data_IF_625183201637
#
_entry.id   IF_625183201637
#
_cell.length_a   1.000
_cell.length_b   1.000
_cell.length_c   1.000
_cell.angle_alpha   90.00
_cell.angle_beta   90.00
_cell.angle_gamma   90.00
#
_symmetry.space_group_name_H-M   'P 1'
#
loop_
_entity.id
_entity.type
_entity.pdbx_description
1 polymer ?
#
# COMPACT_ATOMS: atom_id res chain seq x y z
N UNK A 1 47.83 37.07 -57.66
CA UNK A 1 48.82 37.16 -56.11
C UNK A 1 47.38 37.74 -55.37
N UNK A 2 46.66 37.48 -54.45
CA UNK A 2 46.23 37.90 -53.25
C UNK A 2 45.88 36.79 -52.74
N UNK A 3 45.69 36.09 -51.17
CA UNK A 3 45.28 34.98 -50.15
C UNK A 3 43.79 34.85 -50.16
N UNK A 4 43.39 34.26 -49.80
CA UNK A 4 42.15 33.43 -49.63
C UNK A 4 42.29 33.55 -47.93
N UNK A 5 41.63 34.41 -46.95
CA UNK A 5 41.59 34.05 -45.81
C UNK A 5 40.53 33.24 -45.27
N UNK A 6 41.28 32.26 -44.55
CA UNK A 6 40.53 30.67 -43.94
C UNK A 6 39.75 31.47 -42.76
N UNK A 7 39.13 31.18 -42.55
CA UNK A 7 38.47 31.64 -41.18
C UNK A 7 38.14 30.01 -40.52
N UNK A 8 38.97 30.20 -39.56
CA UNK A 8 38.65 28.26 -38.79
C UNK A 8 38.02 28.87 -37.68
N UNK A 9 36.91 28.27 -37.96
CA UNK A 9 35.34 28.24 -36.41
C UNK A 9 35.79 26.48 -35.86
N UNK A 10 36.25 26.98 -34.79
CA UNK A 10 36.42 26.23 -33.71
C UNK A 10 35.18 25.61 -32.81
N UNK A 11 34.46 24.81 -33.05
CA UNK A 11 33.54 24.08 -31.74
C UNK A 11 33.43 23.28 -31.23
N UNK A 12 33.44 24.21 -30.20
CA UNK A 12 33.81 23.77 -28.63
C UNK A 12 32.43 22.67 -28.28
N UNK A 13 32.52 21.28 -28.08
CA UNK A 13 31.95 20.37 -27.37
C UNK A 13 31.50 20.51 -26.32
N UNK A 14 30.43 21.34 -25.88
CA UNK A 14 29.81 20.67 -24.53
C UNK A 14 29.91 19.49 -24.09
N UNK A 15 30.26 18.54 -23.21
CA UNK A 15 29.70 17.45 -22.99
C UNK A 15 29.21 17.15 -21.56
N UNK A 16 27.73 17.34 -22.08
CA UNK A 16 26.90 17.59 -20.50
C UNK A 16 26.66 15.61 -20.34
N UNK A 17 27.50 15.31 -19.04
CA UNK A 17 27.51 14.77 -18.38
C UNK A 17 26.24 14.76 -17.64
N UNK A 18 25.22 13.74 -18.07
CA UNK A 18 23.83 13.85 -17.34
C UNK A 18 24.60 12.86 -16.41
N UNK A 19 24.99 13.19 -15.09
CA UNK A 19 25.04 12.69 -13.82
C UNK A 19 23.73 12.12 -12.99
N UNK A 20 23.58 10.90 -12.80
CA UNK A 20 22.26 10.06 -12.28
C UNK A 20 22.03 11.30 -11.12
N UNK A 21 21.08 11.68 -10.84
CA UNK A 21 20.23 11.88 -9.69
C UNK A 21 19.83 11.41 -8.62
N UNK A 22 20.90 10.04 -8.07
CA UNK A 22 20.47 9.50 -6.87
C UNK A 22 20.56 10.58 -5.41
N UNK A 23 19.59 11.30 -5.26
CA UNK A 23 18.99 11.92 -4.23
C UNK A 23 19.54 11.19 -3.28
N UNK A 24 20.60 11.85 -2.43
CA UNK A 24 21.08 11.70 -1.40
C UNK A 24 20.17 10.38 -0.41
N UNK A 25 20.30 9.60 -0.83
CA UNK A 25 19.65 8.14 0.07
C UNK A 25 20.21 7.93 1.42
N UNK A 26 19.84 8.78 2.62
CA UNK A 26 20.56 8.34 3.91
C UNK A 26 20.42 6.75 4.21
N UNK A 27 21.81 6.21 4.29
CA UNK A 27 21.76 4.79 4.68
C UNK A 27 20.70 4.69 5.60
N UNK A 28 20.59 3.08 5.50
CA UNK A 28 19.57 2.49 6.81
C UNK A 28 20.70 2.59 7.82
N UNK A 29 21.81 2.31 8.08
CA UNK A 29 22.77 2.54 8.87
C UNK A 29 22.71 3.90 9.84
N UNK A 30 22.50 4.74 9.08
CA UNK A 30 22.63 6.70 9.45
C UNK A 30 21.14 6.56 9.83
N UNK A 31 20.65 6.08 9.22
CA UNK A 31 19.14 6.78 9.69
C UNK A 31 18.73 5.54 11.26
N UNK A 32 19.64 4.78 11.31
CA UNK A 32 19.05 4.05 12.47
C UNK A 32 20.10 4.55 13.91
N UNK A 33 21.52 4.56 13.74
CA UNK A 33 22.04 5.59 14.55
C UNK A 33 21.48 6.92 14.76
N UNK A 34 20.92 7.91 14.18
CA UNK A 34 20.46 8.49 14.42
C UNK A 34 19.28 8.71 15.16
N UNK A 35 18.68 7.09 15.11
CA UNK A 35 17.78 7.13 15.68
C UNK A 35 17.66 6.15 17.57
N UNK A 36 19.09 6.28 17.46
CA UNK A 36 20.02 5.64 18.65
C UNK A 36 20.15 4.61 19.01
N UNK A 37 19.88 4.06 17.41
CA UNK A 37 20.61 2.66 17.64
C UNK A 37 22.30 2.05 17.99
N UNK A 38 22.14 1.04 18.43
CA UNK A 38 23.54 0.89 18.90
C UNK A 38 24.10 0.50 17.76
N UNK A 39 25.78 0.56 17.53
CA UNK A 39 26.11 0.57 16.08
C UNK A 39 26.75 -0.29 15.34
N UNK A 40 26.56 -1.82 16.39
CA UNK A 40 26.59 -2.88 15.89
C UNK A 40 25.29 -3.47 15.21
N UNK A 41 23.90 -3.21 15.89
CA UNK A 41 22.63 -3.84 15.31
C UNK A 41 22.47 -3.07 14.24
N UNK A 42 22.95 -1.56 13.90
CA UNK A 42 22.77 -0.95 12.37
C UNK A 42 23.83 -1.26 11.89
N UNK A 43 25.34 -1.67 12.09
CA UNK A 43 26.03 -2.62 11.14
C UNK A 43 25.12 -3.71 10.00
N UNK A 44 24.57 -4.51 11.25
CA UNK A 44 24.34 -5.42 11.14
C UNK A 44 22.68 -5.65 10.04
N UNK A 45 21.80 -4.66 10.28
CA UNK A 45 21.41 -4.42 9.39
C UNK A 45 21.76 -3.75 8.09
N UNK A 46 22.64 -3.46 7.86
CA UNK A 46 23.39 -2.56 6.57
C UNK A 46 23.42 -3.75 5.52
N UNK A 47 23.88 -4.95 6.65
CA UNK A 47 24.63 -5.93 5.88
C UNK A 47 23.48 -6.86 5.37
N UNK A 48 22.33 -6.64 6.39
CA UNK A 48 21.48 -7.86 5.32
C UNK A 48 20.47 -6.86 4.60
N UNK A 49 20.84 -5.42 4.38
CA UNK A 49 19.82 -4.49 3.21
C UNK A 49 21.27 -5.20 2.05
N UNK A 50 22.30 -4.89 2.49
CA UNK A 50 23.67 -5.12 1.22
C UNK A 50 23.61 -6.61 0.72
N UNK A 51 23.13 -7.53 1.41
CA UNK A 51 23.05 -8.97 0.90
C UNK A 51 21.88 -8.80 -0.32
N UNK A 52 20.57 -8.33 0.26
CA UNK A 52 19.56 -8.29 -0.27
C UNK A 52 19.16 -7.33 -1.90
N UNK A 53 20.13 -6.36 -1.85
CA UNK A 53 20.74 -5.72 -2.79
C UNK A 53 21.23 -6.75 -4.25
N UNK A 54 22.70 -7.28 -2.95
CA UNK A 54 23.21 -8.07 -4.11
C UNK A 54 22.38 -8.85 -4.80
N UNK A 55 21.72 -9.90 -4.23
CA UNK A 55 20.40 -10.76 -4.81
C UNK A 55 19.34 -9.96 -5.32
N UNK A 56 19.01 -8.82 -6.03
CA UNK A 56 17.93 -8.06 -6.42
C UNK A 56 17.11 -8.31 -6.08
N UNK A 57 16.96 -8.28 -4.45
CA UNK A 57 15.83 -8.18 -3.93
C UNK A 57 15.04 -6.80 -3.42
N UNK A 58 14.14 -6.52 -3.70
CA UNK A 58 13.55 -5.21 -3.21
C UNK A 58 14.14 -4.83 -1.30
N UNK A 59 14.53 -4.04 -1.37
CA UNK A 59 15.15 -3.56 -0.11
C UNK A 59 14.17 -2.46 1.00
N UNK A 60 12.87 -1.70 0.45
CA UNK A 60 12.12 -1.41 1.50
C UNK A 60 11.33 -2.46 1.91
N UNK A 61 11.17 -3.26 1.89
CA UNK A 61 10.28 -3.98 3.20
C UNK A 61 11.37 -4.49 4.31
N UNK A 62 12.64 -4.43 3.79
CA UNK A 62 13.74 -4.78 4.79
C UNK A 62 13.91 -3.55 6.07
N UNK A 63 14.00 -1.94 5.37
CA UNK A 63 14.39 -1.01 5.95
C UNK A 63 12.82 -0.76 6.31
N UNK A 64 12.01 -0.50 5.70
CA UNK A 64 10.66 -0.56 6.99
C UNK A 64 10.76 -1.47 7.88
N UNK A 65 10.84 -2.89 7.86
CA UNK A 65 11.11 -3.36 9.20
C UNK A 65 11.90 -3.09 10.35
N UNK A 66 13.44 -3.05 9.68
CA UNK A 66 14.04 -2.74 10.92
C UNK A 66 14.06 -1.12 11.43
N UNK A 67 13.28 -0.10 10.42
CA UNK A 67 13.01 1.17 11.37
C UNK A 67 11.70 0.96 12.85
N UNK A 68 10.84 0.04 11.80
CA UNK A 68 10.02 0.20 12.70
C UNK A 68 10.45 -1.39 14.19
N UNK A 69 10.87 -2.18 13.98
CA UNK A 69 11.24 -3.24 15.01
C UNK A 69 12.49 -2.02 16.30
N UNK A 70 12.93 -1.67 15.67
CA UNK A 70 13.82 -0.51 16.47
C UNK A 70 12.94 0.60 16.98
N UNK A 71 11.92 0.83 16.47
CA UNK A 71 10.89 2.25 16.94
C UNK A 71 10.12 1.25 17.99
N UNK A 72 9.76 0.10 17.99
CA UNK A 72 9.14 -0.95 19.74
C UNK A 72 10.11 -0.81 20.75
N UNK A 73 11.10 0.12 20.61
CA UNK A 73 12.51 -0.07 21.84
C UNK A 73 12.20 -0.43 23.27
N UNK A 74 12.68 -1.35 23.73
CA UNK A 74 12.58 -2.03 25.22
C UNK A 74 11.25 -3.01 25.48
N UNK A 75 10.59 -3.23 24.01
CA UNK A 75 9.64 -4.32 23.91
C UNK A 75 10.61 -5.51 23.19
N UNK A 76 11.03 -5.40 21.97
CA UNK A 76 11.75 -6.08 21.07
C UNK A 76 13.19 -5.58 21.25
N UNK A 77 13.49 -7.10 21.63
CA UNK A 77 14.96 -7.31 21.87
C UNK A 77 16.41 -7.32 20.14
N UNK A 78 17.23 -6.65 19.81
CA UNK A 78 17.24 -6.24 18.82
C UNK A 78 17.73 -7.66 18.03
N UNK A 79 18.13 -8.74 18.31
CA UNK A 79 17.79 -9.95 17.53
C UNK A 79 17.13 -10.45 17.31
N UNK A 80 15.90 -10.41 18.04
CA UNK A 80 14.59 -10.90 17.46
C UNK A 80 14.52 -10.17 16.23
N UNK A 81 14.69 -8.25 16.02
CA UNK A 81 14.56 -7.66 14.87
C UNK A 81 15.57 -8.15 13.77
N UNK A 82 16.85 -8.80 13.97
CA UNK A 82 17.61 -9.49 12.90
C UNK A 82 16.73 -10.76 12.57
N UNK A 83 16.24 -11.61 13.51
CA UNK A 83 15.69 -12.55 12.97
C UNK A 83 14.12 -12.44 12.03
N UNK A 84 13.90 -11.53 11.97
CA UNK A 84 12.60 -10.91 11.64
C UNK A 84 13.02 -10.73 10.20
N UNK A 85 14.46 -9.85 10.05
CA UNK A 85 15.06 -9.21 8.96
C UNK A 85 15.17 -10.74 7.71
N UNK A 86 15.81 -11.60 8.67
CA UNK A 86 16.72 -12.31 7.89
C UNK A 86 15.20 -13.89 7.52
N UNK A 87 13.97 -14.21 7.99
CA UNK A 87 12.99 -14.25 7.95
C UNK A 87 12.43 -13.73 6.45
N UNK A 88 12.61 -11.91 6.64
CA UNK A 88 11.68 -11.49 5.57
C UNK A 88 12.51 -11.34 4.33
N UNK A 89 13.94 -11.53 4.21
CA UNK A 89 14.65 -11.77 2.86
C UNK A 89 14.20 -12.90 2.32
N UNK A 90 14.11 -14.18 3.45
CA UNK A 90 13.96 -15.35 2.79
C UNK A 90 12.83 -15.54 1.56
N UNK A 91 11.66 -14.77 2.37
CA UNK A 91 10.37 -14.45 2.00
C UNK A 91 10.14 -14.05 0.49
N UNK A 92 11.31 -13.06 0.37
CA UNK A 92 11.31 -11.89 -0.64
C UNK A 92 11.98 -12.66 -1.90
N UNK A 93 13.02 -13.76 -1.28
CA UNK A 93 13.72 -14.88 -2.37
C UNK A 93 12.27 -15.58 -2.77
N UNK A 94 11.52 -16.24 -2.59
CA UNK A 94 10.44 -17.38 -2.53
C UNK A 94 9.62 -16.33 -3.63
N UNK A 95 9.27 -15.07 -2.85
CA UNK A 95 8.48 -14.35 -3.94
C UNK A 95 9.03 -13.96 -5.29
N UNK A 96 10.59 -13.72 -5.17
CA UNK A 96 11.53 -13.47 -6.41
C UNK A 96 11.08 -14.85 -7.70
N UNK A 97 11.18 -15.70 -7.16
CA UNK A 97 11.39 -17.12 -7.51
C UNK A 97 10.00 -17.05 -8.40
N UNK A 98 9.04 -16.90 -7.36
CA UNK A 98 7.29 -17.05 -7.99
C UNK A 98 7.29 -15.89 -8.92
N UNK A 99 7.76 -14.61 -9.20
CA UNK A 99 7.62 -13.68 -10.01
C UNK A 99 8.59 -13.85 -11.54
N UNK A 100 9.72 -14.16 -11.36
CA UNK A 100 10.33 -15.68 -11.90
C UNK A 100 9.55 -16.07 -13.13
N UNK A 101 8.88 -17.22 -12.50
CA UNK A 101 8.22 -18.29 -12.80
C UNK A 101 6.70 -17.55 -13.55
N UNK A 102 6.20 -16.54 -13.45
CA UNK A 102 5.49 -16.13 -14.10
C UNK A 102 5.49 -15.59 -15.43
N UNK A 103 6.96 -15.43 -15.07
CA UNK A 103 7.52 -14.54 -16.84
C UNK A 103 7.75 -13.15 -16.46
N UNK A 104 7.93 -12.62 -15.25
CA UNK A 104 8.70 -11.44 -14.98
C UNK A 104 10.15 -11.10 -15.14
N UNK A 105 11.19 -11.07 -16.28
CA UNK A 105 12.08 -10.39 -16.75
C UNK A 105 12.45 -9.22 -16.85
N UNK A 106 13.28 -8.49 -16.22
CA UNK A 106 13.54 -8.84 -14.83
C UNK A 106 12.10 -8.29 -13.78
N UNK A 107 12.49 -9.03 -12.80
CA UNK A 107 11.01 -9.03 -11.65
C UNK A 107 11.00 -8.00 -11.19
N UNK A 108 9.24 -6.86 -11.29
CA UNK A 108 9.23 -5.94 -10.61
C UNK A 108 9.43 -5.87 -9.03
N UNK A 109 10.42 -5.24 -8.29
CA UNK A 109 10.14 -5.45 -6.85
C UNK A 109 8.59 -5.09 -6.20
N UNK A 110 7.75 -4.26 -6.46
CA UNK A 110 6.78 -4.08 -6.18
C UNK A 110 5.94 -5.78 -6.19
N UNK A 111 5.76 -6.36 -7.18
CA UNK A 111 5.38 -7.62 -7.26
C UNK A 111 6.36 -8.19 -6.25
N UNK A 112 7.48 -8.68 -6.45
CA UNK A 112 8.07 -9.68 -5.63
C UNK A 112 7.92 -9.28 -4.18
N UNK A 113 7.63 -8.09 -3.92
CA UNK A 113 7.24 -7.92 -2.51
C UNK A 113 5.77 -8.43 -1.76
N UNK A 114 4.62 -8.17 -3.38
CA UNK A 114 3.29 -8.50 -3.07
C UNK A 114 3.37 -10.13 -3.01
N UNK A 115 4.08 -10.79 -3.67
CA UNK A 115 4.32 -12.40 -3.62
C UNK A 115 4.54 -12.71 -2.23
N UNK A 116 5.74 -12.12 -2.31
CA UNK A 116 6.06 -12.65 -0.58
C UNK A 116 4.89 -12.47 0.77
N UNK A 117 4.56 -11.46 0.36
CA UNK A 117 3.53 -11.21 1.31
C UNK A 117 1.95 -12.23 1.01
N UNK A 118 1.90 -12.36 0.34
CA UNK A 118 0.90 -13.35 -0.44
C UNK A 118 1.09 -14.94 0.37
N UNK A 119 1.85 -15.09 -0.16
CA UNK A 119 2.89 -16.86 0.46
C UNK A 119 2.87 -16.34 1.76
N UNK A 120 3.19 -15.51 2.52
CA UNK A 120 3.19 -15.67 3.96
C UNK A 120 1.80 -15.24 4.48
N UNK A 121 0.89 -14.90 3.74
CA UNK A 121 -0.47 -15.64 4.67
C UNK A 121 -1.50 -16.65 4.40
N UNK A 122 -0.39 -17.78 3.75
CA UNK A 122 -0.48 -18.92 3.46
C UNK A 122 -1.07 -19.17 1.68
N UNK A 123 -1.53 -18.24 1.26
CA UNK A 123 -1.85 -17.96 -0.62
C UNK A 123 -0.93 -19.16 -1.14
N UNK A 124 -1.14 -19.77 -1.96
CA UNK A 124 -0.05 -20.87 -2.50
C UNK A 124 0.25 -20.48 -3.81
N UNK A 125 1.76 -20.89 -4.07
CA UNK A 125 2.57 -20.54 -5.65
C UNK A 125 1.15 -20.76 -6.86
N UNK A 126 0.26 -21.23 -6.89
CA UNK A 126 -0.49 -21.99 -7.97
C UNK A 126 -1.37 -20.46 -8.11
N UNK A 127 -1.79 -20.24 -6.88
CA UNK A 127 -2.90 -19.18 -6.61
C UNK A 127 -2.75 -17.66 -6.97
N UNK A 128 -1.08 -17.89 -6.72
CA UNK A 128 0.09 -16.31 -6.97
C UNK A 128 -0.25 -16.31 -8.15
N UNK A 129 0.14 -17.34 -8.80
CA UNK A 129 0.21 -17.21 -10.85
C UNK A 129 -0.62 -16.82 -10.99
N UNK A 130 -1.92 -17.14 -10.75
CA UNK A 130 -3.64 -16.78 -10.98
C UNK A 130 -4.32 -15.56 -10.91
N UNK A 131 -3.14 -14.64 -9.76
CA UNK A 131 -3.77 -13.21 -9.96
C UNK A 131 -2.61 -12.77 -10.76
N UNK A 132 -1.47 -12.58 -11.01
CA UNK A 132 -0.17 -12.34 -12.03
C UNK A 132 -0.54 -12.51 -13.09
N UNK A 133 -1.42 -14.00 -13.76
CA UNK A 133 -1.56 -13.61 -14.96
C UNK A 133 -3.44 -12.83 -15.41
N UNK A 134 -4.02 -13.06 -14.34
CA UNK A 134 -5.60 -12.14 -14.42
C UNK A 134 -5.09 -10.65 -14.53
N UNK A 135 -4.25 -10.18 -14.19
CA UNK A 135 -3.77 -8.94 -13.79
C UNK A 135 -3.43 -8.43 -15.11
N UNK A 136 -3.85 -6.88 -15.47
CA UNK A 136 -3.90 -6.23 -16.47
C UNK A 136 -2.56 -5.95 -16.85
N UNK A 137 -1.71 -5.39 -16.03
CA UNK A 137 -0.10 -5.12 -16.30
C UNK A 137 0.67 -5.20 -14.75
N UNK A 138 1.70 -5.50 -14.86
CA UNK A 138 2.63 -6.11 -12.96
C UNK A 138 2.42 -5.21 -12.25
N UNK A 139 1.98 -3.64 -12.02
CA UNK A 139 1.20 -2.74 -11.12
C UNK A 139 0.07 -3.65 -10.81
N UNK A 140 -0.92 -4.23 -10.92
CA UNK A 140 -1.93 -4.67 -11.39
C UNK A 140 -1.88 -5.76 -10.37
N UNK A 141 -0.45 -7.01 -10.74
CA UNK A 141 -0.36 -7.95 -10.19
C UNK A 141 -0.27 -7.70 -8.46
N UNK A 142 0.70 -6.82 -8.56
CA UNK A 142 1.32 -6.63 -7.03
C UNK A 142 -0.29 -5.84 -6.17
N UNK A 143 -0.62 -4.83 -6.54
CA UNK A 143 -2.27 -4.38 -5.77
C UNK A 143 -2.95 -5.62 -5.78
N UNK A 144 -3.30 -6.97 -6.93
CA UNK A 144 -3.98 -7.59 -6.12
C UNK A 144 -3.45 -9.20 -5.44
N UNK A 145 -2.03 -9.24 -5.55
CA UNK A 145 -1.52 -10.11 -4.70
C UNK A 145 -1.58 -9.32 -2.87
N UNK A 146 -1.41 -7.99 -2.59
CA UNK A 146 -1.66 -7.27 -1.53
C UNK A 146 -3.06 -7.43 -1.17
N UNK A 147 -3.96 -7.54 -1.89
CA UNK A 147 -5.52 -7.14 -1.67
C UNK A 147 -5.63 -8.91 -0.96
N UNK A 148 -5.50 -9.35 -1.83
CA UNK A 148 -5.94 -11.37 -1.42
C UNK A 148 -5.11 -11.79 -0.26
N UNK A 149 -3.92 -11.09 0.33
CA UNK A 149 -3.11 -11.19 1.35
C UNK A 149 -3.95 -10.68 2.63
N UNK A 150 -4.43 -9.23 2.30
CA UNK A 150 -5.40 -8.70 3.11
C UNK A 150 -6.59 -8.93 3.25
N UNK A 151 -7.31 -9.66 2.38
CA UNK A 151 -8.60 -10.26 2.16
C UNK A 151 -8.10 -11.79 3.49
N UNK A 152 -7.33 -12.32 3.12
CA UNK A 152 -6.71 -13.45 3.96
C UNK A 152 -6.20 -13.22 5.16
N UNK A 153 -5.77 -11.84 5.43
CA UNK A 153 -5.56 -11.79 6.76
C UNK A 153 -6.50 -10.89 7.83
N UNK A 154 -7.58 -10.57 6.70
CA UNK A 154 -9.24 -10.42 7.56
C UNK A 154 -9.68 -11.21 8.14
N UNK A 155 -9.44 -12.64 7.61
CA UNK A 155 -10.42 -14.48 7.66
C UNK A 155 -10.99 -14.65 6.96
N UNK A 156 -10.82 -14.01 5.69
CA UNK A 156 -11.74 -14.40 4.39
C UNK A 156 -11.15 -15.61 3.84
N UNK A 157 -11.87 -16.69 3.47
CA UNK A 157 -11.23 -18.08 2.65
C UNK A 157 -10.34 -17.11 1.75
N UNK A 158 -9.15 -18.42 1.83
CA UNK A 158 -7.86 -17.85 0.93
C UNK A 158 -8.30 -18.30 -0.79
N UNK A 159 -9.03 -19.58 -1.34
CA UNK A 159 -9.54 -19.66 -2.53
C UNK A 159 -10.53 -18.27 -2.64
N UNK A 160 -11.60 -17.96 -1.63
CA UNK A 160 -12.33 -17.21 -2.20
C UNK A 160 -11.57 -15.62 -2.23
N UNK A 161 -10.81 -15.39 -1.12
CA UNK A 161 -9.92 -14.12 -1.44
C UNK A 161 -9.56 -14.18 -2.80
N UNK A 162 -8.29 -14.93 -3.26
CA UNK A 162 -7.87 -15.31 -4.90
C UNK A 162 -9.02 -14.97 -5.67
N UNK A 163 -10.01 -15.78 -5.53
CA UNK A 163 -11.00 -15.76 -6.92
C UNK A 163 -11.84 -14.23 -6.77
N UNK A 164 -11.79 -13.80 -5.75
CA UNK A 164 -12.17 -12.42 -5.54
C UNK A 164 -11.65 -11.52 -6.44
N UNK A 165 -10.11 -11.40 -6.18
CA UNK A 165 -9.23 -10.79 -7.25
C UNK A 165 -9.07 -10.94 -8.26
N UNK A 166 -8.86 -12.43 -8.52
CA UNK A 166 -8.91 -12.99 -10.40
C UNK A 166 -9.99 -12.62 -10.97
N UNK A 167 -11.03 -12.57 -10.65
CA UNK A 167 -12.57 -12.12 -11.54
C UNK A 167 -12.45 -11.23 -12.05
N UNK A 168 -12.33 -10.07 -10.67
CA UNK A 168 -12.87 -8.42 -10.50
C UNK A 168 -11.41 -8.28 -11.90
N UNK A 169 -10.64 -8.96 -12.35
CA UNK A 169 -9.17 -8.47 -13.35
C UNK A 169 -9.90 -8.90 -14.71
N UNK A 170 -10.20 -10.29 -14.75
CA UNK A 170 -11.09 -10.71 -15.67
C UNK A 170 -12.05 -9.67 -16.34
N UNK A 171 -12.94 -9.41 -15.36
CA UNK A 171 -13.71 -8.80 -15.67
C UNK A 171 -13.88 -7.00 -16.28
N UNK A 172 -12.07 -6.89 -16.25
CA UNK A 172 -12.09 -5.58 -16.56
C UNK A 172 -11.80 -4.47 -15.15
N UNK A 173 -11.89 -4.67 -13.94
CA UNK A 173 -11.79 -4.14 -13.11
C UNK A 173 -10.03 -3.39 -12.75
N UNK A 174 -9.97 -2.23 -12.94
CA UNK A 174 -9.36 -1.37 -12.33
C UNK A 174 -8.12 -2.28 -11.07
N UNK A 175 -7.18 -2.09 -10.84
CA UNK A 175 -6.45 -1.84 -9.82
C UNK A 175 -6.85 -1.59 -8.68
N UNK A 176 -7.03 0.34 -8.99
CA UNK A 176 -7.84 1.05 -8.02
C UNK A 176 -9.35 0.68 -7.20
N UNK A 177 -9.76 -0.32 -8.27
CA UNK A 177 -11.07 -0.43 -7.30
C UNK A 177 -10.61 -2.11 -6.57
N UNK A 178 -10.22 -3.14 -7.33
CA UNK A 178 -9.86 -3.85 -6.57
C UNK A 178 -9.10 -3.64 -5.47
N UNK A 179 -8.30 -2.73 -5.07
CA UNK A 179 -7.92 -1.66 -3.43
C UNK A 179 -9.07 -1.54 -2.64
N UNK A 180 -10.35 -1.15 -3.32
CA UNK A 180 -11.27 -1.28 -2.08
C UNK A 180 -11.88 -2.69 -1.48
N UNK A 181 -11.61 -3.89 -2.08
CA UNK A 181 -12.36 -5.10 -1.40
C UNK A 181 -11.70 -5.11 -0.29
N UNK A 182 -10.94 -4.65 1.06
CA UNK A 182 -10.86 -5.22 2.29
C UNK A 182 -11.54 -4.50 2.74
N UNK A 183 -12.05 -2.70 2.18
CA UNK A 183 -13.12 -2.29 3.06
C UNK A 183 -14.74 -2.49 2.74
N UNK A 184 -14.87 -3.20 1.60
CA UNK A 184 -16.06 -3.60 0.89
C UNK A 184 -16.07 -4.85 2.28
N UNK A 185 -15.48 -6.14 2.03
CA UNK A 185 -15.47 -6.78 3.28
C UNK A 185 -15.73 -6.70 4.40
N UNK A 186 -15.17 -5.42 4.85
CA UNK A 186 -15.07 -4.95 6.63
C UNK A 186 -16.82 -4.18 6.75
N UNK A 187 -16.90 -4.13 5.73
CA UNK A 187 -18.29 -2.99 5.28
C UNK A 187 -19.55 -3.84 5.62
N UNK A 188 -19.27 -5.48 4.56
CA UNK A 188 -20.09 -6.39 4.59
C UNK A 188 -20.22 -6.82 6.33
N UNK A 189 -19.31 -7.05 6.91
CA UNK A 189 -18.78 -7.50 8.58
C UNK A 189 -19.85 -6.71 9.64
N UNK A 190 -19.82 -4.84 8.97
CA UNK A 190 -20.14 -4.25 10.08
C UNK A 190 -22.02 -3.92 9.80
N UNK A 191 -22.38 -4.36 8.64
CA UNK A 191 -23.77 -5.17 8.78
C UNK A 191 -24.56 -6.76 8.96
N UNK A 192 -23.40 -7.39 9.88
CA UNK A 192 -23.48 -8.58 9.95
C UNK A 192 -23.81 -9.47 9.07
N UNK A 193 -22.65 -9.27 8.02
CA UNK A 193 -22.74 -10.05 7.31
C UNK A 193 -21.67 -11.36 7.76
N UNK A 194 -22.02 -12.91 7.90
CA UNK A 194 -20.04 -13.80 8.32
C UNK A 194 -19.67 -13.75 6.68
N UNK A 195 -18.30 -13.87 7.33
CA UNK A 195 -17.48 -14.13 6.51
C UNK A 195 -17.30 -15.30 5.62
N UNK A 196 -18.26 -16.60 6.00
CA UNK A 196 -18.45 -17.71 5.52
C UNK A 196 -19.60 -17.68 4.07
N UNK A 197 -20.73 -16.94 4.78
CA UNK A 197 -21.02 -16.48 3.26
C UNK A 197 -20.48 -15.47 2.44
N UNK A 198 -20.08 -14.74 2.66
CA UNK A 198 -19.18 -13.94 1.66
C UNK A 198 -18.12 -14.36 0.80
N UNK A 199 -17.68 -15.62 1.21
CA UNK A 199 -16.59 -16.32 0.99
C UNK A 199 -17.95 -17.26 0.38
N UNK A 200 -18.56 -18.10 0.34
CA UNK A 200 -20.05 -18.85 -0.51
C UNK A 200 -20.34 -18.09 -1.37
N UNK A 201 -20.64 -16.78 -1.33
CA UNK A 201 -21.36 -15.89 -2.16
C UNK A 201 -20.27 -16.13 -3.72
N UNK A 202 -18.87 -15.65 -2.99
CA UNK A 202 -17.51 -15.57 -4.35
C UNK A 202 -17.64 -16.42 -4.93
N UNK A 203 -17.23 -17.54 -4.07
CA UNK A 203 -17.05 -18.80 -4.94
C UNK A 203 -18.49 -19.23 -5.60
N UNK A 204 -19.34 -19.36 -5.43
CA UNK A 204 -20.65 -19.27 -6.38
C UNK A 204 -21.00 -18.63 -8.06
N UNK A 205 -19.78 -16.81 -7.53
CA UNK A 205 -20.01 -16.31 -8.39
C UNK A 205 -20.36 -14.93 -8.30
N UNK A 206 -20.94 -14.43 -7.20
CA UNK A 206 -21.46 -13.33 -6.84
C UNK A 206 -20.28 -12.16 -6.77
N UNK A 207 -19.55 -12.20 -6.82
CA UNK A 207 -18.21 -11.54 -5.97
C UNK A 207 -18.43 -10.60 -5.10
N UNK A 208 -17.63 -9.84 -4.77
CA UNK A 208 -17.56 -8.60 -3.93
C UNK A 208 -18.57 -7.61 -4.14
N UNK A 209 -19.65 -6.53 -3.71
CA UNK A 209 -20.20 -6.04 -3.91
C UNK A 209 -19.05 -4.41 -3.97
N UNK A 210 -19.12 -3.72 -5.03
CA UNK A 210 -18.11 -2.29 -4.51
C UNK A 210 -19.19 -1.29 -4.06
N UNK A 211 -18.39 -0.63 -3.08
CA UNK A 211 -18.79 0.34 -2.45
C UNK A 211 -19.09 1.28 -4.34
N UNK A 212 -20.30 1.83 -4.11
CA UNK A 212 -21.15 2.59 -5.49
C UNK A 212 -19.86 3.64 -4.85
N UNK A 213 -20.09 4.51 -6.29
CA UNK A 213 -19.46 5.76 -6.15
C UNK A 213 -20.79 6.72 -5.89
N UNK A 214 -21.84 6.22 -5.89
CA UNK A 214 -23.45 7.08 -5.01
C UNK A 214 -22.94 7.57 -3.41
N UNK A 215 -21.87 9.07 -3.91
CA UNK A 215 -21.35 9.52 -2.67
C UNK A 215 -20.94 10.53 -2.84
N UNK A 216 -20.89 11.49 -4.34
CA UNK A 216 -20.49 12.54 -4.98
C UNK A 216 -21.86 13.31 -5.56
N UNK A 217 -23.16 13.16 -5.26
CA UNK A 217 -23.96 14.23 -5.47
C UNK A 217 -23.57 15.56 -4.69
N UNK A 218 -24.27 16.68 -5.26
CA UNK A 218 -24.04 17.79 -4.33
C UNK A 218 -25.05 17.50 -3.25
N UNK A 219 -24.49 17.57 -2.10
CA UNK A 219 -25.55 17.44 -0.57
C UNK A 219 -25.87 19.16 -0.69
N UNK A 220 -26.71 19.69 -1.37
CA UNK A 220 -27.54 21.01 -0.86
C UNK A 220 -28.23 20.79 0.33
N UNK A 221 -27.61 20.32 1.48
CA UNK A 221 -27.65 20.97 2.67
C UNK A 221 -27.84 22.21 3.43
N UNK A 222 -29.02 22.95 2.82
CA UNK A 222 -29.59 24.46 3.39
C UNK A 222 -30.01 23.62 4.60
N UNK A 223 -29.58 24.09 5.32
CA UNK A 223 -30.15 23.88 7.08
C UNK A 223 -31.54 24.69 7.28
N UNK A 224 -32.78 24.06 7.53
CA UNK A 224 -33.95 24.19 7.83
C UNK A 224 -33.84 25.15 8.03
N UNK A 225 -34.62 26.36 7.64
CA UNK A 225 -35.29 27.68 7.85
C UNK A 225 -35.81 27.48 9.25
N UNK A 226 -35.95 28.11 10.32
CA UNK A 226 -36.43 28.30 11.31
C UNK A 226 -38.03 29.03 10.87
N UNK A 227 -39.13 28.52 10.90
CA UNK A 227 -40.24 29.32 10.78
C UNK A 227 -40.70 30.75 10.98
N UNK A 228 -41.35 31.60 10.45
CA UNK A 228 -40.89 32.83 10.73
C UNK A 228 -41.34 33.75 12.15
N UNK A 229 -40.77 34.47 12.40
CA UNK A 229 -41.10 35.44 13.37
C UNK A 229 -42.11 36.61 12.70
N UNK A 230 -43.25 36.77 12.76
CA UNK A 230 -43.90 37.87 12.29
C UNK A 230 -44.14 38.56 13.27
N UNK A 231 -44.30 40.40 13.76
CA UNK A 231 -44.45 40.94 14.80
C UNK A 231 -45.90 41.25 15.12
N UNK A 232 -46.22 41.01 16.14
CA UNK A 232 -47.72 41.46 16.45
C UNK A 232 -47.94 41.72 18.47
N UNK A 233 -47.58 42.43 19.03
CA UNK A 233 -48.35 43.53 19.21
C UNK A 233 -48.91 42.65 20.41
N UNK A 234 -48.81 43.57 21.93
CA UNK A 234 -50.50 43.58 22.87
C UNK A 234 -50.01 42.91 23.90
N UNK A 235 -50.04 43.96 24.93
CA UNK A 235 -50.98 43.87 26.37
C UNK A 235 -50.38 42.82 27.21
N UNK A 236 -50.00 43.48 28.09
CA UNK A 236 -50.13 43.57 29.83
C UNK A 236 -50.82 42.79 30.62
N UNK A 237 -50.11 41.75 31.51
CA UNK A 237 -50.47 42.34 32.78
C UNK A 237 -50.19 41.44 33.86
N UNK A 238 -49.59 41.97 35.23
CA UNK A 238 -49.62 42.16 36.16
C UNK A 238 -49.06 40.70 37.35
N UNK A 239 -48.11 41.04 38.22
CA UNK A 239 -48.13 41.23 39.69
C UNK A 239 -47.66 40.00 40.46
N UNK A 240 -46.76 40.36 41.16
CA UNK A 240 -46.15 38.97 42.78
C UNK A 240 -44.84 38.86 42.16
N UNK A 241 -44.09 39.67 43.06
CA UNK A 241 -43.84 39.96 44.36
C UNK A 241 -43.64 38.86 45.32
N UNK A 242 -42.48 38.59 45.20
CA UNK A 242 -42.36 38.17 46.71
C UNK A 242 -40.01 37.37 46.89
N UNK A 243 -38.85 38.26 47.26
CA UNK A 243 -38.32 38.08 48.54
C UNK A 243 -37.36 36.68 48.62
N UNK A 244 -36.02 36.58 48.77
CA UNK A 244 -35.77 37.55 49.69
C UNK A 244 -34.16 37.07 49.71
N UNK A 245 -33.47 37.61 50.73
CA UNK A 245 -32.00 37.91 50.66
C UNK A 245 -30.71 37.10 49.86
#
# INVERSE_FOLDING_TARGET
MKPVTLLLITALAAASMAQPMHAQQVSIREQLIARGAPAEFADQVAAVVAAAEAEALPTEPLVSKALEGWAKRGRVPPERVLAVLSQTQASLRLGREVTLGAGFDPPPGAVVAAAAGALGRGISREQVLDIMTAAPEPAGAATGLTVAAALAAQGLDRPAAVKAVRDAFRAGRSPDEVLEFPSAVTGLRAHGESLADVARRILEGGGLPMPSQQGMGPQAGRPPGVPGSQPGQGSAKKKGQSNKP
#
